data_IF_092581106896
#
_entry.id   IF_092581106896
#
_cell.length_a   1.000
_cell.length_b   1.000
_cell.length_c   1.000
_cell.angle_alpha   90.00
_cell.angle_beta   90.00
_cell.angle_gamma   90.00
#
_symmetry.space_group_name_H-M   'P 1'
#
loop_
_entity.id
_entity.type
_entity.pdbx_description
1 polymer ?
#
# COMPACT_ATOMS: atom_id res chain seq x y z
N UNK A 1 -13.04 -4.66 -4.86
CA UNK A 1 -12.26 -3.31 -6.04
C UNK A 1 -13.64 -2.02 -5.70
N UNK A 2 -13.31 -1.07 -5.22
CA UNK A 2 -13.49 0.14 -4.62
C UNK A 2 -14.20 0.68 -5.73
N UNK A 3 -15.10 1.22 -5.51
CA UNK A 3 -16.15 1.89 -6.47
C UNK A 3 -17.06 3.34 -5.61
N UNK A 4 -17.52 4.16 -6.10
CA UNK A 4 -18.07 5.30 -5.56
C UNK A 4 -18.65 6.03 -6.98
N UNK A 5 -20.20 6.00 -6.75
CA UNK A 5 -20.85 6.40 -7.62
C UNK A 5 -20.70 7.99 -7.91
N UNK A 6 -19.54 8.57 -8.85
CA UNK A 6 -18.98 9.40 -8.97
C UNK A 6 -19.00 9.96 -10.77
N UNK A 7 -19.59 11.09 -11.20
CA UNK A 7 -19.84 11.19 -12.88
C UNK A 7 -20.31 10.66 -13.33
N UNK A 8 -21.20 9.95 -12.80
CA UNK A 8 -21.81 8.66 -13.93
C UNK A 8 -23.52 9.30 -14.65
N UNK A 9 -22.69 10.21 -15.61
CA UNK A 9 -23.53 10.93 -16.53
C UNK A 9 -24.37 9.79 -17.27
N UNK A 10 -24.09 8.39 -17.37
CA UNK A 10 -25.31 7.52 -18.41
C UNK A 10 -25.58 6.31 -17.80
N UNK A 11 -25.72 6.34 -16.18
CA UNK A 11 -26.38 5.75 -15.55
C UNK A 11 -25.86 3.80 -15.12
N UNK A 12 -24.20 4.09 -15.78
CA UNK A 12 -23.29 2.70 -15.61
C UNK A 12 -23.10 1.96 -14.18
N UNK A 13 -23.30 2.82 -13.45
CA UNK A 13 -22.52 2.76 -12.18
C UNK A 13 -22.91 1.20 -11.67
N UNK A 14 -24.36 1.29 -11.70
CA UNK A 14 -24.60 -0.63 -11.55
C UNK A 14 -24.68 -1.13 -12.39
N UNK A 15 -24.33 -1.20 -13.59
CA UNK A 15 -24.14 -2.31 -14.62
C UNK A 15 -22.74 -2.66 -14.07
N UNK A 16 -21.59 -1.60 -13.78
CA UNK A 16 -20.33 -2.26 -13.77
C UNK A 16 -19.84 -3.10 -12.35
N UNK A 17 -21.12 -2.59 -11.47
CA UNK A 17 -21.07 -3.08 -9.96
C UNK A 17 -21.34 -4.35 -9.76
N UNK A 18 -22.37 -4.69 -10.85
CA UNK A 18 -22.88 -6.24 -11.25
C UNK A 18 -22.16 -6.89 -12.18
N UNK A 19 -21.67 -6.48 -12.82
CA UNK A 19 -20.25 -7.16 -14.01
C UNK A 19 -19.05 -7.48 -12.74
N UNK A 20 -18.39 -6.49 -12.11
CA UNK A 20 -17.53 -6.87 -11.38
C UNK A 20 -18.22 -8.11 -10.27
N UNK A 21 -19.03 -8.12 -9.60
CA UNK A 21 -19.85 -8.91 -8.92
C UNK A 21 -20.16 -9.99 -9.00
N UNK A 22 -20.75 -10.25 -10.84
CA UNK A 22 -20.46 -11.52 -11.27
C UNK A 22 -19.78 -12.03 -11.28
N UNK A 23 -18.29 -11.86 -11.29
CA UNK A 23 -16.88 -12.50 -11.08
C UNK A 23 -16.19 -12.73 -9.79
N UNK A 24 -17.27 -12.57 -9.05
CA UNK A 24 -17.15 -12.54 -7.45
C UNK A 24 -15.90 -12.22 -6.98
N UNK A 25 -15.54 -10.39 -7.69
CA UNK A 25 -14.85 -9.46 -7.06
C UNK A 25 -16.01 -8.75 -5.96
N UNK A 26 -15.15 -8.76 -4.75
CA UNK A 26 -15.84 -7.77 -3.41
C UNK A 26 -16.06 -6.88 -4.09
N UNK A 27 -16.99 -5.86 -4.05
CA UNK A 27 -17.32 -4.44 -4.17
C UNK A 27 -17.34 -3.98 -3.14
N UNK A 28 -16.51 -2.59 -2.69
CA UNK A 28 -16.18 -1.98 -1.67
C UNK A 28 -16.53 -0.65 -1.88
N UNK A 29 -18.04 0.07 -1.23
CA UNK A 29 -18.49 1.37 -1.94
C UNK A 29 -17.98 2.39 -0.88
N UNK A 30 -16.80 2.81 -0.99
CA UNK A 30 -16.12 4.06 -0.70
C UNK A 30 -15.47 5.22 -1.34
N UNK A 31 -15.67 6.36 -0.72
CA UNK A 31 -15.60 7.34 -1.25
C UNK A 31 -13.59 7.52 -2.14
N UNK A 32 -13.41 8.04 -3.04
CA UNK A 32 -12.07 8.19 -3.35
C UNK A 32 -11.32 8.78 -2.38
N UNK A 33 -11.80 10.03 -1.53
CA UNK A 33 -10.76 10.49 0.04
C UNK A 33 -10.76 9.24 0.68
N UNK A 34 -11.75 8.94 1.23
CA UNK A 34 -11.81 6.86 2.59
C UNK A 34 -10.58 6.10 1.20
N UNK A 35 -10.80 6.10 0.26
CA UNK A 35 -9.69 5.36 -0.37
C UNK A 35 -7.99 5.49 0.25
N UNK A 36 -8.10 6.75 -0.72
CA UNK A 36 -6.86 7.46 -0.29
C UNK A 36 -6.21 7.42 0.79
N UNK A 37 -6.94 7.64 1.96
CA UNK A 37 -6.77 7.83 3.69
C UNK A 37 -6.39 6.14 4.22
N UNK A 38 -7.38 5.18 3.36
CA UNK A 38 -6.84 3.96 3.42
C UNK A 38 -5.65 3.51 2.94
N UNK A 39 -5.35 3.28 1.47
CA UNK A 39 -4.89 3.23 0.58
C UNK A 39 -3.00 3.66 1.26
N UNK A 40 -2.94 4.89 1.53
CA UNK A 40 -1.88 5.60 2.24
C UNK A 40 -1.03 4.67 3.76
N UNK A 41 -2.18 4.03 4.48
CA UNK A 41 -1.88 3.31 5.85
C UNK A 41 -1.59 2.06 5.14
N UNK A 42 -1.91 1.60 4.15
CA UNK A 42 -1.84 0.06 3.61
C UNK A 42 -0.47 -0.34 2.41
N UNK A 43 -1.17 0.18 1.02
CA UNK A 43 -0.69 -0.33 0.19
C UNK A 43 0.60 0.84 0.34
N UNK A 44 0.66 2.28 0.20
CA UNK A 44 1.31 3.24 0.55
C UNK A 44 2.38 2.43 1.08
N UNK A 45 2.10 2.48 2.33
CA UNK A 45 2.99 2.30 3.46
C UNK A 45 3.86 0.63 3.30
N UNK A 46 3.13 -0.36 2.54
CA UNK A 46 4.35 -1.82 2.46
C UNK A 46 4.54 -1.60 1.19
N UNK A 47 4.69 -0.09 0.28
CA UNK A 47 5.77 -0.41 -0.66
C UNK A 47 6.53 0.70 0.01
N UNK A 48 6.25 1.20 0.35
CA UNK A 48 7.47 2.15 0.70
C UNK A 48 8.58 1.09 1.57
N UNK A 49 8.02 0.69 2.54
CA UNK A 49 8.71 -0.23 3.97
C UNK A 49 9.48 -1.44 2.83
N UNK A 50 8.99 -2.30 1.60
CA UNK A 50 9.31 -3.17 1.33
C UNK A 50 10.31 -2.43 0.18
N UNK A 51 10.64 -1.18 -0.37
CA UNK A 51 11.61 -0.51 -1.20
C UNK A 51 12.24 -0.35 0.27
N UNK A 52 12.37 0.70 1.36
CA UNK A 52 13.61 0.53 2.40
C UNK A 52 14.26 -0.68 3.03
N UNK A 53 13.58 -1.44 2.77
CA UNK A 53 13.81 -3.11 2.75
C UNK A 53 15.11 -3.68 2.14
N UNK A 54 14.82 -3.40 0.63
CA UNK A 54 15.34 -3.39 -0.41
C UNK A 54 16.63 -2.60 -0.58
N UNK A 55 16.57 -1.62 -0.22
CA UNK A 55 17.45 -0.28 -0.16
C UNK A 55 18.60 -0.67 0.74
N UNK A 56 18.56 -1.39 2.48
CA UNK A 56 19.05 -1.69 3.00
C UNK A 56 19.90 -2.98 2.95
N UNK A 57 19.39 -3.57 1.85
CA UNK A 57 20.17 -4.69 1.74
C UNK A 57 20.37 -6.01 2.26
N UNK A 58 19.22 -6.83 2.28
CA UNK A 58 18.67 -7.87 2.81
C UNK A 58 19.12 -9.37 2.23
N UNK A 59 20.18 -10.00 2.95
CA UNK A 59 20.68 -11.40 2.03
C UNK A 59 20.01 -12.41 2.98
N UNK A 60 19.80 -13.62 2.14
CA UNK A 60 19.17 -14.97 2.60
C UNK A 60 20.19 -15.56 3.90
N UNK A 61 19.90 -16.06 5.29
CA UNK A 61 21.27 -16.55 5.81
C UNK A 61 20.30 -18.13 5.91
N UNK A 62 21.48 -18.53 6.62
CA UNK A 62 21.25 -20.45 7.23
C UNK A 62 19.91 -20.27 8.31
N UNK A 63 19.91 -19.00 8.80
CA UNK A 63 19.02 -19.00 10.11
C UNK A 63 18.11 -17.95 10.13
N UNK A 64 17.34 -17.88 9.01
CA UNK A 64 16.57 -16.96 8.24
C UNK A 64 15.05 -17.40 9.13
N UNK A 65 14.37 -17.00 10.44
CA UNK A 65 13.45 -16.98 10.61
C UNK A 65 12.29 -16.84 9.64
N UNK A 66 11.05 -17.29 10.09
CA UNK A 66 9.66 -17.42 8.84
C UNK A 66 9.58 -16.08 9.25
N UNK A 67 9.69 -15.03 9.75
CA UNK A 67 9.03 -13.46 9.59
C UNK A 67 10.34 -12.43 8.81
N UNK A 68 11.60 -12.92 8.55
CA UNK A 68 12.60 -13.05 8.05
C UNK A 68 12.40 -13.14 6.45
N UNK A 69 12.16 -14.72 6.47
CA UNK A 69 11.49 -14.65 4.75
C UNK A 69 10.29 -14.31 4.88
N UNK A 70 9.63 -13.65 5.53
CA UNK A 70 8.73 -12.45 5.02
C UNK A 70 9.05 -11.53 4.59
N UNK A 71 9.97 -10.89 5.37
CA UNK A 71 10.43 -9.81 4.50
C UNK A 71 10.89 -9.79 2.89
N UNK A 72 11.77 -11.15 2.80
CA UNK A 72 11.79 -10.94 1.44
C UNK A 72 10.67 -11.55 0.71
N UNK A 73 9.46 -11.79 0.88
CA UNK A 73 8.43 -12.00 0.19
C UNK A 73 7.66 -10.33 -0.25
N UNK A 74 7.85 -9.72 0.73
CA UNK A 74 7.39 -8.18 0.90
C UNK A 74 8.07 -7.35 -0.13
N UNK A 75 9.39 -7.33 -0.23
CA UNK A 75 10.54 -6.67 -0.96
C UNK A 75 9.85 -7.38 -2.28
N UNK A 76 9.69 -8.88 -2.83
CA UNK A 76 9.74 -9.06 -3.91
C UNK A 76 8.32 -8.66 -4.34
N UNK A 77 7.60 -9.01 -3.88
CA UNK A 77 5.82 -8.48 -4.24
C UNK A 77 6.13 -6.85 -4.26
N UNK A 78 6.63 -5.92 -3.71
CA UNK A 78 6.41 -4.30 -3.58
C UNK A 78 7.65 -4.59 -5.04
N UNK A 79 8.94 -4.50 -5.08
CA UNK A 79 9.77 -4.18 -5.79
C UNK A 79 9.49 -4.91 -7.42
N UNK A 80 8.53 -6.01 -7.81
CA UNK A 80 8.23 -6.31 -9.07
C UNK A 80 8.05 -5.27 -9.66
N UNK A 81 7.11 -4.28 -8.86
CA UNK A 81 6.46 -3.02 -9.62
C UNK A 81 7.33 -1.93 -9.70
N UNK A 82 7.32 -0.84 -10.94
CA UNK A 82 7.66 0.04 -11.26
C UNK A 82 8.45 1.13 -10.51
N UNK A 83 9.09 1.77 -10.84
CA UNK A 83 9.70 2.82 -9.95
C UNK A 83 8.76 4.24 -9.87
N UNK A 84 7.90 4.10 -11.50
CA UNK A 84 6.90 5.27 -11.72
C UNK A 84 5.52 5.03 -10.81
N UNK A 85 5.23 3.75 -10.48
CA UNK A 85 3.81 3.57 -10.22
C UNK A 85 4.48 3.59 -8.79
N UNK A 86 5.54 3.09 -8.18
CA UNK A 86 5.51 3.25 -6.43
C UNK A 86 5.83 5.22 -6.40
N UNK A 87 6.08 6.14 -7.17
CA UNK A 87 6.45 7.21 -7.11
C UNK A 87 5.10 7.89 -7.63
N UNK A 88 3.87 7.34 -8.09
CA UNK A 88 2.80 7.81 -7.97
C UNK A 88 2.34 7.47 -6.79
N UNK A 89 2.08 6.17 -6.69
CA UNK A 89 1.11 6.04 -5.17
C UNK A 89 1.91 7.07 -3.62
N UNK A 90 2.93 7.33 -4.12
CA UNK A 90 3.19 8.46 -2.66
C UNK A 90 3.36 9.54 -2.95
N UNK A 91 3.22 10.18 -4.38
CA UNK A 91 3.66 11.44 -4.70
C UNK A 91 1.72 12.20 -4.98
N UNK A 92 1.05 11.63 -5.28
CA UNK A 92 -0.20 11.59 -5.44
C UNK A 92 -1.06 11.26 -4.31
N UNK A 93 -0.74 10.19 -3.47
CA UNK A 93 -1.95 10.55 -2.57
C UNK A 93 -1.67 11.36 -1.79
N UNK A 94 -2.61 12.34 -0.59
CA UNK A 94 -2.34 13.33 -0.30
C UNK A 94 -2.30 12.79 1.44
N UNK A 95 -2.49 11.62 1.91
CA UNK A 95 -2.39 11.39 3.17
C UNK A 95 -0.83 10.62 3.35
N UNK A 96 -0.22 10.70 1.89
CA UNK A 96 1.22 9.86 2.18
C UNK A 96 2.36 11.24 2.96
N UNK A 97 2.48 11.81 3.10
CA UNK A 97 3.19 12.85 3.85
C UNK A 97 3.14 12.57 5.16
N UNK A 98 2.20 12.47 6.06
CA UNK A 98 1.42 12.14 7.14
C UNK A 98 1.96 10.97 7.63
N UNK A 99 1.43 9.76 6.62
CA UNK A 99 1.73 8.55 6.78
C UNK A 99 3.24 8.52 7.06
N UNK A 100 4.23 8.93 5.82
CA UNK A 100 5.74 9.06 6.15
C UNK A 100 6.43 9.82 7.34
N UNK A 101 5.78 10.80 8.06
CA UNK A 101 6.01 11.38 9.28
C UNK A 101 5.88 10.57 10.49
N UNK A 102 4.06 9.82 10.49
CA UNK A 102 4.39 8.84 11.65
C UNK A 102 5.30 7.72 11.60
N UNK A 103 5.52 7.54 10.43
CA UNK A 103 6.36 6.49 10.56
C UNK A 103 7.86 6.52 11.03
N UNK A 104 8.59 7.50 10.33
CA UNK A 104 9.76 8.14 10.66
C UNK A 104 9.31 8.38 12.57
N UNK A 105 8.22 8.90 13.00
CA UNK A 105 8.49 9.48 14.03
C UNK A 105 8.60 7.93 15.03
N UNK A 106 7.97 6.80 14.66
CA UNK A 106 7.79 6.03 15.00
C UNK A 106 8.92 5.14 15.32
N UNK A 107 9.79 4.86 14.30
CA UNK A 107 10.64 4.57 14.25
C UNK A 107 12.27 5.37 14.75
N UNK A 108 11.99 6.74 15.19
CA UNK A 108 12.99 7.22 16.16
C UNK A 108 12.40 6.77 17.77
N UNK A 109 11.15 6.99 17.72
CA UNK A 109 10.76 6.46 19.33
C UNK A 109 10.72 5.14 20.17
N UNK A 110 11.06 4.14 18.98
CA UNK A 110 11.56 2.77 19.21
C UNK A 110 13.17 2.94 19.32
N UNK A 111 13.59 3.25 18.45
CA UNK A 111 15.50 3.52 18.53
C UNK A 111 15.59 4.08 19.94
N UNK A 112 15.06 5.34 19.91
CA UNK A 112 15.84 5.78 21.10
C UNK A 112 14.95 5.53 22.66
N UNK A 113 14.33 4.30 22.47
CA UNK A 113 13.67 3.70 23.94
C UNK A 113 14.92 2.20 24.13
N UNK A 114 15.80 2.32 23.15
CA UNK A 114 17.19 0.75 23.50
C UNK A 114 18.47 1.66 24.04
N UNK A 115 18.20 2.86 24.35
CA UNK A 115 19.53 3.43 24.46
C UNK A 115 18.81 4.25 26.24
#
# INVERSE_FOLDING_TARGET
MMMEKVRDQHDRYDFWKSYFGSQNIIIEEITADQHDMMAAKSQGLTHLIGRVINDFGTQKTNIDTVGYQALHKLVNQTCNDSWELFEDIQKFNPYTESMITDLNQSFKKIVNSLD
#
